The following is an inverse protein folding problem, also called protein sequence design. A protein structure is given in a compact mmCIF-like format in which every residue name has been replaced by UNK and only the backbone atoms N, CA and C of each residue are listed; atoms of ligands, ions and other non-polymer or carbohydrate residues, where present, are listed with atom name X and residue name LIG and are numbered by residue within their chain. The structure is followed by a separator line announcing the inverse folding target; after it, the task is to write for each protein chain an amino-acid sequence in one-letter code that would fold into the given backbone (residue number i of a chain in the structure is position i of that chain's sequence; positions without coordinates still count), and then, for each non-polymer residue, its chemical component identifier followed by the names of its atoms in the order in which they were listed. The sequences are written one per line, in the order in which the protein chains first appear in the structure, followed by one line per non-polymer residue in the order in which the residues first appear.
data_IF_007432345709
#
_entry.id   IF_007432345709
#
_cell.length_a   1.000
_cell.length_b   1.000
_cell.length_c   1.000
_cell.angle_alpha   90.00
_cell.angle_beta   90.00
_cell.angle_gamma   90.00
#
_symmetry.space_group_name_H-M   'P 1'
#
loop_
_entity.id
_entity.type
_entity.pdbx_description
1 polymer ?
#
# COMPACT_ATOMS: atom_id res chain seq x y z
N UNK A 1 -8.52 20.22 11.43
CA UNK A 1 -7.27 20.58 10.48
C UNK A 1 -6.12 20.36 10.75
N UNK A 2 -5.29 19.66 11.39
CA UNK A 2 -4.13 19.27 11.43
C UNK A 2 -3.30 20.57 10.47
N UNK A 3 -2.06 21.23 10.81
CA UNK A 3 -2.06 22.17 10.34
C UNK A 3 -0.81 21.48 9.76
N UNK A 4 -1.12 22.08 8.15
CA UNK A 4 0.45 21.30 7.33
C UNK A 4 1.64 21.36 7.76
N UNK A 5 2.03 22.31 8.54
CA UNK A 5 3.30 22.40 9.48
C UNK A 5 3.03 20.65 10.33
N UNK A 6 2.19 20.73 11.09
CA UNK A 6 2.08 19.43 12.00
C UNK A 6 2.86 17.93 11.29
N UNK A 7 1.87 18.24 9.93
CA UNK A 7 1.84 16.55 9.29
C UNK A 7 3.20 16.83 8.99
N UNK A 8 3.75 17.54 8.63
CA UNK A 8 5.54 17.46 8.28
C UNK A 8 6.34 17.26 9.32
N UNK A 9 6.50 17.74 10.55
CA UNK A 9 6.47 17.37 11.02
C UNK A 9 6.50 15.81 11.92
N UNK A 10 5.15 15.49 12.22
CA UNK A 10 5.42 13.90 12.31
C UNK A 10 5.63 12.90 11.35
N UNK A 11 5.82 13.42 10.01
CA UNK A 11 6.55 12.83 9.03
C UNK A 11 8.13 12.69 9.45
N UNK A 12 8.65 13.86 9.48
CA UNK A 12 9.77 13.87 9.59
C UNK A 12 10.29 12.94 10.86
N UNK A 13 9.67 12.96 11.83
CA UNK A 13 9.73 11.87 12.95
C UNK A 13 9.73 11.14 12.68
N UNK A 14 8.50 10.63 12.16
CA UNK A 14 8.55 8.78 11.86
C UNK A 14 9.45 8.56 10.85
N UNK A 15 9.92 9.52 9.78
CA UNK A 15 11.20 8.93 8.63
C UNK A 15 12.24 8.58 9.59
N UNK A 16 12.86 9.79 10.33
CA UNK A 16 13.86 9.37 11.11
C UNK A 16 13.90 8.02 11.96
N UNK A 17 12.93 7.82 12.62
CA UNK A 17 12.38 6.65 13.39
C UNK A 17 12.53 5.49 12.50
N UNK A 18 12.27 5.80 11.42
CA UNK A 18 11.91 5.14 10.24
C UNK A 18 13.77 4.61 9.88
N UNK A 19 14.58 5.57 9.71
CA UNK A 19 16.08 5.66 9.15
C UNK A 19 16.80 4.61 10.59
N UNK A 20 16.29 5.10 11.50
CA UNK A 20 16.94 4.63 13.01
C UNK A 20 16.41 3.12 13.38
N UNK A 21 15.55 2.66 13.09
CA UNK A 21 15.13 0.99 13.16
C UNK A 21 14.19 0.59 11.82
N UNK A 22 15.14 0.34 11.30
CA UNK A 22 14.23 -0.30 9.83
C UNK A 22 13.18 -1.11 10.15
N UNK A 23 13.32 -2.18 11.06
CA UNK A 23 12.89 -3.72 10.96
C UNK A 23 11.84 -3.22 12.04
N UNK A 24 12.16 -1.99 12.95
CA UNK A 24 10.93 -1.99 14.17
C UNK A 24 9.94 -1.24 13.33
N UNK A 25 10.46 -0.04 12.71
CA UNK A 25 9.79 0.85 12.59
C UNK A 25 8.29 -0.49 11.23
N UNK A 26 8.76 -1.19 10.79
CA UNK A 26 7.90 -2.50 9.67
C UNK A 26 6.97 -2.79 10.63
N UNK A 27 7.43 -3.22 11.48
CA UNK A 27 6.94 -4.11 12.49
C UNK A 27 5.37 -3.49 13.34
N UNK A 28 6.16 -1.48 13.99
CA UNK A 28 4.87 -1.20 14.59
C UNK A 28 4.18 -0.56 13.55
N UNK A 29 4.33 -0.62 12.01
CA UNK A 29 2.88 -0.06 11.10
C UNK A 29 2.40 -1.98 10.57
N UNK A 30 2.70 -2.31 11.17
CA UNK A 30 2.25 -3.63 10.08
C UNK A 30 0.96 -4.16 11.61
N UNK A 31 1.73 -3.77 12.96
CA UNK A 31 0.70 -4.03 14.14
C UNK A 31 -0.71 -3.07 14.11
N UNK A 32 0.05 -1.43 13.82
CA UNK A 32 -1.34 -0.37 13.83
C UNK A 32 -2.08 -0.51 12.61
N UNK A 33 -1.26 -1.08 11.52
CA UNK A 33 -1.99 -1.07 9.88
C UNK A 33 -3.27 -2.28 10.20
N UNK A 34 -3.05 -3.42 10.87
CA UNK A 34 -3.67 -4.23 11.31
C UNK A 34 -4.61 -4.50 12.25
N UNK A 35 -4.48 -3.21 13.51
CA UNK A 35 -5.56 -2.91 14.59
C UNK A 35 -6.64 -1.91 13.86
N UNK A 36 -5.94 -0.77 12.89
CA UNK A 36 -7.03 -0.10 12.00
C UNK A 36 -8.08 -1.00 11.20
N UNK A 37 -7.14 -1.80 10.49
CA UNK A 37 -8.36 -2.58 9.56
C UNK A 37 -9.29 -3.66 10.14
N UNK A 38 -9.16 -4.00 11.23
CA UNK A 38 -9.50 -4.59 12.52
C UNK A 38 -10.97 -3.82 12.86
N UNK A 39 -10.13 -2.86 13.26
CA UNK A 39 -11.76 -1.59 13.30
C UNK A 39 -12.44 -1.11 12.75
N UNK A 40 -11.98 -1.17 11.26
CA UNK A 40 -12.89 -0.77 9.97
C UNK A 40 -13.96 -1.56 10.03
N UNK A 41 -13.11 -3.03 9.91
CA UNK A 41 -14.05 -3.99 9.96
C UNK A 41 -15.30 -4.69 10.42
N UNK A 42 -14.63 -3.94 11.96
CA UNK A 42 -15.63 -4.17 13.20
C UNK A 42 -16.72 -3.11 12.53
N UNK A 43 -16.15 -1.86 12.38
CA UNK A 43 -17.56 -0.72 11.66
C UNK A 43 -17.98 -0.88 10.46
N UNK A 44 -18.19 -1.87 9.18
CA UNK A 44 -18.76 -2.62 8.45
C UNK A 44 -19.63 -3.83 9.25
N UNK A 45 -19.19 -3.99 10.13
CA UNK A 45 -20.30 -5.12 10.32
C UNK A 45 -21.49 -4.70 11.13
N UNK A 46 -20.90 -3.33 12.02
CA UNK A 46 -22.27 -2.24 12.64
C UNK A 46 -22.94 -1.45 11.37
N UNK A 47 -22.53 -1.30 10.28
CA UNK A 47 -23.28 -1.08 9.12
C UNK A 47 -24.47 -1.73 8.06
N UNK A 48 -22.96 -3.15 7.62
CA UNK A 48 -24.06 -4.47 7.91
C UNK A 48 -25.42 -4.64 8.54
N UNK A 49 -25.22 -4.17 9.97
CA UNK A 49 -26.62 -4.82 10.36
C UNK A 49 -27.69 -3.59 10.19
N UNK A 50 -27.25 -2.39 10.11
CA UNK A 50 -27.93 -1.30 10.60
C UNK A 50 -29.04 -1.36 8.46
N UNK A 51 -27.98 -2.05 7.88
CA UNK A 51 -28.94 -1.92 6.41
C UNK A 51 -30.29 -2.45 6.30
N UNK A 52 -31.38 -1.81 6.48
CA UNK A 52 -32.72 -2.85 6.33
C UNK A 52 -32.86 -3.01 5.02
N UNK A 53 -32.64 -1.70 4.16
CA UNK A 53 -33.26 -1.81 2.39
C UNK A 53 -32.50 -2.76 1.13
N UNK A 54 -31.22 -2.89 1.45
CA UNK A 54 -30.58 -3.47 0.32
C UNK A 54 -29.73 -4.60 0.57
N UNK A 55 -30.50 -5.63 1.11
CA UNK A 55 -29.94 -7.22 1.62
C UNK A 55 -28.76 -7.82 0.83
N UNK A 56 -28.59 -7.55 -0.70
CA UNK A 56 -27.64 -7.57 -1.53
C UNK A 56 -26.17 -6.47 -0.77
N UNK A 57 -26.13 -5.97 -0.20
CA UNK A 57 -25.29 -4.77 0.08
C UNK A 57 -25.04 -5.10 1.03
N UNK A 58 -25.76 -5.20 1.85
CA UNK A 58 -25.14 -6.25 3.25
C UNK A 58 -24.81 -7.26 3.51
N UNK A 59 -25.03 -8.02 2.91
CA UNK A 59 -23.88 -9.19 2.44
C UNK A 59 -22.58 -8.87 1.78
N UNK A 60 -22.26 -8.34 1.19
CA UNK A 60 -21.16 -7.48 0.30
C UNK A 60 -20.47 -6.89 1.49
N UNK A 61 -21.32 -6.02 2.49
CA UNK A 61 -20.15 -5.34 3.84
C UNK A 61 -20.15 -6.19 4.70
N UNK A 62 -20.85 -7.01 4.77
CA UNK A 62 -20.44 -8.40 5.99
C UNK A 62 -19.55 -9.04 5.49
N UNK A 63 -18.81 -9.74 4.20
CA UNK A 63 -18.16 -10.33 3.64
C UNK A 63 -17.31 -9.46 3.80
N UNK A 64 -17.35 -8.47 3.08
CA UNK A 64 -15.77 -7.47 3.84
C UNK A 64 -15.54 -7.20 4.98
N UNK A 65 -16.18 -7.09 5.45
CA UNK A 65 -15.92 -6.86 7.01
C UNK A 65 -15.13 -8.42 7.50
N UNK A 66 -15.77 -9.22 7.54
CA UNK A 66 -14.99 -10.46 8.08
C UNK A 66 -13.38 -10.24 7.06
N UNK A 67 -13.51 -10.61 6.14
CA UNK A 67 -12.13 -10.41 5.57
C UNK A 67 -11.19 -9.40 5.71
N UNK A 68 -11.64 -8.11 6.27
CA UNK A 68 -10.84 -7.21 7.10
C UNK A 68 -10.50 -7.01 8.49
N UNK A 69 -11.33 -8.11 9.03
CA UNK A 69 -10.43 -8.28 10.40
C UNK A 69 -9.54 -9.28 10.74
N UNK A 70 -9.70 -10.35 9.91
CA UNK A 70 -8.99 -10.97 9.47
C UNK A 70 -7.71 -10.55 9.23
N UNK A 71 -7.44 -10.31 7.93
CA UNK A 71 -6.40 -10.03 7.75
C UNK A 71 -5.79 -8.80 8.84
N UNK A 72 -6.59 -8.00 9.09
CA UNK A 72 -6.36 -7.02 10.46
C UNK A 72 -5.61 -7.58 11.63
N UNK A 73 -6.43 -8.52 12.25
CA UNK A 73 -5.90 -9.43 13.07
C UNK A 73 -4.45 -10.40 12.98
N UNK A 74 -4.44 -10.48 11.48
CA UNK A 74 -3.04 -11.45 11.00
C UNK A 74 -1.84 -10.63 11.11
N UNK A 75 -2.21 -9.37 10.75
CA UNK A 75 -1.34 -8.11 10.38
C UNK A 75 -1.04 -7.27 11.99
N UNK A 76 -2.23 -7.65 13.20
CA UNK A 76 -1.93 -6.94 14.22
C UNK A 76 -1.33 -8.31 15.28
N UNK A 77 -1.13 -9.44 14.78
CA UNK A 77 -0.18 -10.27 15.39
C UNK A 77 0.82 -10.69 14.90
N UNK A 78 1.08 -10.14 13.89
CA UNK A 78 2.31 -10.39 12.65
C UNK A 78 2.13 -11.77 12.67
N UNK A 79 1.09 -12.70 12.37
CA UNK A 79 1.05 -14.10 11.99
C UNK A 79 1.60 -13.49 10.63
N UNK A 80 1.05 -12.97 9.99
CA UNK A 80 1.25 -12.55 8.87
C UNK A 80 2.13 -11.22 8.21
N UNK A 81 3.61 -10.91 8.04
CA UNK A 81 4.44 -10.25 8.05
C UNK A 81 3.67 -9.26 6.86
N UNK A 82 3.39 -8.05 7.32
CA UNK A 82 3.23 -6.50 6.08
C UNK A 82 3.67 -6.46 4.97
N UNK A 83 5.22 -7.40 4.82
CA UNK A 83 6.02 -6.78 3.89
C UNK A 83 5.76 -8.25 2.94
N UNK A 84 5.18 -9.10 2.95
CA UNK A 84 4.47 -10.36 2.43
C UNK A 84 3.31 -9.47 1.43
N UNK A 85 2.76 -8.92 1.86
CA UNK A 85 1.46 -8.48 1.41
C UNK A 85 1.91 -7.01 0.24
N UNK A 86 3.23 -6.34 1.00
CA UNK A 86 3.68 -5.53 0.54
C UNK A 86 4.13 -6.06 -0.85
N UNK A 87 4.67 -7.12 -0.58
CA UNK A 87 5.67 -7.76 -2.03
C UNK A 87 4.52 -8.45 -2.89
N UNK A 88 3.37 -9.04 -2.26
CA UNK A 88 2.63 -9.49 -2.94
C UNK A 88 1.66 -8.08 -4.08
N UNK A 89 2.06 -7.16 -3.37
CA UNK A 89 0.90 -5.78 -4.01
C UNK A 89 1.88 -5.32 -5.26
N UNK A 90 3.07 -5.23 -5.02
CA UNK A 90 4.30 -5.08 -5.66
C UNK A 90 4.07 -5.81 -7.12
N UNK A 91 4.18 -7.28 -6.90
CA UNK A 91 3.78 -8.25 -8.05
C UNK A 91 2.77 -8.26 -9.08
N UNK A 92 1.31 -7.76 -7.83
CA UNK A 92 0.15 -7.36 -8.48
C UNK A 92 0.49 -6.26 -9.79
N UNK A 93 0.85 -5.51 -9.12
CA UNK A 93 0.82 -4.11 -9.57
C UNK A 93 2.14 -3.94 -10.68
N UNK A 94 3.13 -4.85 -10.78
CA UNK A 94 4.08 -5.16 -12.20
C UNK A 94 3.64 -5.48 -13.21
N UNK A 95 2.38 -7.10 -12.92
CA UNK A 95 2.09 -7.82 -13.59
C UNK A 95 0.70 -6.75 -14.22
N UNK A 96 0.32 -5.64 -13.80
CA UNK A 96 -0.78 -5.24 -14.47
C UNK A 96 -0.30 -4.05 -15.29
N UNK A 97 1.03 -3.53 -15.33
CA UNK A 97 1.59 -2.52 -16.22
C UNK A 97 2.21 -3.48 -17.04
N UNK A 98 2.84 -4.71 -16.85
CA UNK A 98 3.20 -5.33 -18.15
C UNK A 98 1.83 -5.76 -19.16
N UNK A 99 0.80 -6.03 -18.98
CA UNK A 99 -0.31 -6.27 -19.30
C UNK A 99 -0.49 -5.04 -20.11
N UNK A 100 -0.78 -3.73 -18.72
CA UNK A 100 -1.00 -2.73 -19.87
C UNK A 100 -0.19 -2.42 -20.92
N UNK A 101 0.89 -2.13 -20.91
CA UNK A 101 1.96 -2.27 -21.46
C UNK A 101 2.15 -2.70 -23.05
N UNK A 102 1.51 -4.46 -22.67
CA UNK A 102 1.35 -5.37 -23.91
C UNK A 102 0.24 -4.93 -24.82
N UNK A 103 -0.81 -4.69 -23.99
CA UNK A 103 -1.85 -4.00 -24.58
C UNK A 103 -1.34 -2.82 -25.49
N UNK A 104 -0.89 -1.85 -25.06
CA UNK A 104 -0.64 -0.81 -25.53
C UNK A 104 -0.07 -1.02 -26.55
N UNK A 105 1.26 -1.81 -26.80
CA UNK A 105 2.46 -1.87 -27.58
C UNK A 105 1.86 -2.98 -29.13
N UNK A 106 0.26 -3.63 -28.73
CA UNK A 106 -0.37 -4.31 -29.85
C UNK A 106 -1.33 -3.62 -30.39
N UNK A 107 -2.22 -2.79 -29.57
CA UNK A 107 -3.43 -2.23 -29.76
C UNK A 107 -3.15 -0.55 -30.74
N UNK A 108 -1.56 -0.13 -30.12
CA UNK A 108 -1.09 1.32 -31.18
C UNK A 108 -1.62 0.59 -32.70
N UNK A 109 -2.35 1.53 -33.12
CA UNK A 109 -2.59 1.42 -35.10
C UNK A 109 -1.80 2.74 -35.06
N UNK A 110 -2.06 3.50 -34.79
CA UNK A 110 -1.03 4.85 -35.31
C UNK A 110 0.00 5.29 -33.96
N UNK A 111 1.18 5.94 -34.76
CA UNK A 111 2.01 6.69 -33.84
C UNK A 111 3.21 5.86 -33.03
N UNK A 112 4.47 6.48 -33.56
CA UNK A 112 5.77 5.87 -32.47
C UNK A 112 5.45 5.98 -30.95
N UNK A 113 5.02 7.06 -30.59
CA UNK A 113 4.82 7.37 -29.06
C UNK A 113 3.87 6.81 -28.24
N UNK A 114 3.04 6.21 -28.70
CA UNK A 114 2.05 5.23 -28.26
C UNK A 114 2.80 3.51 -28.03
N UNK A 115 3.47 3.27 -29.21
CA UNK A 115 4.37 2.35 -28.93
C UNK A 115 5.31 2.25 -27.70
N UNK A 116 6.26 3.37 -28.09
CA UNK A 116 6.80 3.67 -26.60
C UNK A 116 6.29 3.77 -25.37
N UNK A 117 5.00 3.88 -25.10
CA UNK A 117 4.73 4.21 -24.15
C UNK A 117 4.51 2.72 -23.60
N UNK A 118 3.73 1.70 -24.44
CA UNK A 118 3.38 0.20 -23.81
C UNK A 118 4.77 -0.28 -23.51
N UNK A 119 6.14 0.07 -24.35
CA UNK A 119 7.17 -0.54 -24.02
C UNK A 119 7.75 -0.11 -22.56
N UNK A 120 7.81 1.52 -22.61
CA UNK A 120 7.85 2.00 -21.12
C UNK A 120 7.30 1.18 -20.07
N UNK A 121 6.00 0.74 -19.95
CA UNK A 121 4.74 0.20 -19.33
C UNK A 121 5.31 -0.88 -18.94
N UNK A 122 5.84 -2.19 -19.31
CA UNK A 122 6.62 -3.16 -19.55
C UNK A 122 7.85 -2.82 -18.40
N UNK A 123 8.74 -1.89 -19.10
CA UNK A 123 9.81 -1.62 -18.73
C UNK A 123 9.45 -1.58 -16.80
N UNK A 124 8.52 -0.65 -16.56
CA UNK A 124 8.02 -0.03 -15.36
C UNK A 124 7.56 -1.23 -14.78
N UNK A 125 6.49 -2.36 -15.30
CA UNK A 125 6.87 -3.20 -14.54
C UNK A 125 7.19 -4.37 -14.11
N UNK A 126 8.71 -4.54 -14.93
CA UNK A 126 9.69 -5.39 -14.44
C UNK A 126 10.72 -4.79 -13.36
N UNK A 127 10.40 -2.96 -13.67
CA UNK A 127 11.26 -2.71 -12.23
C UNK A 127 10.16 -3.29 -11.48
N UNK A 128 9.43 -3.30 -10.93
CA UNK A 128 8.10 -3.38 -10.03
C UNK A 128 8.27 -5.07 -9.74
N UNK A 129 8.61 -5.62 -10.36
CA UNK A 129 8.77 -7.45 -9.92
C UNK A 129 10.53 -7.09 -8.92
N UNK A 130 11.15 -6.75 -9.55
CA UNK A 130 12.98 -6.65 -9.01
C UNK A 130 12.69 -5.58 -8.01
N UNK A 131 11.94 -5.11 -7.28
CA UNK A 131 11.89 -4.37 -6.40
C UNK A 131 10.93 -4.89 -5.36
N UNK A 132 9.97 -5.75 -6.20
CA UNK A 132 9.09 -6.71 -5.20
C UNK A 132 10.25 -7.66 -4.34
N UNK A 133 11.08 -8.42 -5.01
CA UNK A 133 12.01 -9.43 -4.44
C UNK A 133 12.75 -8.61 -3.44
N UNK A 134 12.91 -7.31 -3.75
CA UNK A 134 13.98 -6.73 -2.59
C UNK A 134 13.08 -6.25 -1.48
N UNK A 135 12.26 -6.07 -1.63
CA UNK A 135 10.95 -5.40 -0.88
C UNK A 135 10.61 -6.81 0.06
N UNK A 136 11.07 -8.07 -0.11
CA UNK A 136 10.78 -8.99 1.15
C UNK A 136 11.43 -8.97 2.22
N UNK A 137 12.73 -8.40 1.93
CA UNK A 137 13.45 -7.98 3.45
C UNK A 137 12.71 -6.08 3.96
N UNK A 138 12.49 -6.76 5.26
CA UNK A 138 12.37 -6.31 6.17
C UNK A 138 13.00 -4.45 6.05
N UNK A 139 14.18 -4.68 6.15
CA UNK A 139 15.28 -3.67 6.40
C UNK A 139 15.07 -3.02 4.92
N UNK A 140 15.45 -2.90 4.35
CA UNK A 140 15.09 -2.13 2.49
C UNK A 140 13.33 -1.53 2.97
N UNK A 141 12.38 -2.40 3.17
CA UNK A 141 11.61 -1.76 3.39
C UNK A 141 11.36 0.11 4.06
N UNK A 142 12.12 -1.14 5.23
CA UNK A 142 12.05 0.33 6.34
C UNK A 142 12.73 1.47 6.02
N UNK A 143 14.03 1.12 5.68
CA UNK A 143 14.66 2.13 4.67
C UNK A 143 14.21 3.11 4.23
N UNK A 144 13.56 2.41 2.88
CA UNK A 144 12.50 3.12 1.78
C UNK A 144 11.49 3.69 2.42
N UNK A 145 11.10 3.77 3.18
CA UNK A 145 9.56 4.30 3.99
C UNK A 145 10.28 5.38 5.04
N UNK A 146 11.55 5.46 5.33
CA UNK A 146 11.76 6.20 6.23
C UNK A 146 12.21 7.23 5.27
N UNK A 147 13.51 7.51 3.99
CA UNK A 147 14.07 8.25 3.47
C UNK A 147 12.44 8.80 2.47
N UNK A 148 11.39 8.44 2.21
CA UNK A 148 9.98 8.99 1.99
C UNK A 148 9.47 9.66 2.84
N UNK A 149 9.44 9.43 4.11
CA UNK A 149 9.26 10.13 5.15
C UNK A 149 9.72 11.33 5.80
N UNK A 150 11.15 11.18 5.28
CA UNK A 150 11.76 12.44 5.87
C UNK A 150 11.99 13.06 4.60
N UNK A 151 12.10 13.21 3.24
CA UNK A 151 11.68 14.06 2.34
C UNK A 151 10.43 14.69 2.21
N UNK A 152 9.44 13.90 2.60
CA UNK A 152 8.06 14.70 2.33
C UNK A 152 7.79 15.13 3.75
N UNK A 153 8.23 14.83 4.45
CA UNK A 153 8.51 15.85 5.89
C UNK A 153 9.06 17.21 5.64
N UNK A 154 10.47 17.04 5.10
CA UNK A 154 11.05 18.53 4.44
C UNK A 154 10.36 18.77 3.39
N UNK A 155 9.64 18.62 2.63
CA UNK A 155 9.30 19.37 1.54
C UNK A 155 7.86 20.44 2.21
N UNK A 156 7.13 19.40 3.39
CA UNK A 156 6.10 20.36 4.17
C UNK A 156 6.53 21.48 4.72
N UNK A 157 7.52 20.65 5.72
CA UNK A 157 7.99 22.23 6.72
C UNK A 157 8.48 23.21 5.71
N UNK A 158 9.21 23.06 4.68
CA UNK A 158 9.35 24.12 3.96
C UNK A 158 8.87 24.85 2.69
N UNK A 159 7.41 24.75 2.64
CA UNK A 159 6.59 24.72 1.64
C UNK A 159 5.57 25.87 2.18
#
# INVERSE_FOLDING_TARGET
MVSKKWAGLISLILGIIFLISPVGGVKAISMFSGIILALIGFWMILNALKERYYRRLSLFWFVFAVLLILVGVLLAFQVILIIAFAGFWLYVTGLLFIIAGFIVVFSAWDAHVTRTLGVMGILVGLIYFVVGIIALNPLFIGVIVGIILTIYGLIILFS
#
